data_IF_185156273774
#
_entry.id   IF_185156273774
#
_cell.length_a   1.000
_cell.length_b   1.000
_cell.length_c   1.000
_cell.angle_alpha   90.00
_cell.angle_beta   90.00
_cell.angle_gamma   90.00
#
_symmetry.space_group_name_H-M   'P 1'
#
loop_
_entity.id
_entity.type
_entity.pdbx_description
1 polymer ?
#
# COMPACT_ATOMS: atom_id res chain seq x y z
N UNK A 1 -8.37 -25.49 12.78
CA UNK A 1 -9.28 -23.76 13.06
C UNK A 1 -10.56 -23.77 11.70
N UNK A 2 -11.78 -23.97 12.17
CA UNK A 2 -12.58 -23.91 11.23
C UNK A 2 -13.61 -22.88 11.20
N UNK A 3 -14.55 -22.34 10.02
CA UNK A 3 -16.02 -21.56 10.32
C UNK A 3 -16.17 -21.33 11.51
N UNK A 4 -16.33 -20.30 12.48
CA UNK A 4 -16.91 -20.00 13.31
C UNK A 4 -18.44 -18.98 13.18
N UNK A 5 -19.53 -18.98 13.56
CA UNK A 5 -20.56 -17.82 13.92
C UNK A 5 -19.71 -16.74 13.82
N UNK A 6 -20.19 -15.53 13.32
CA UNK A 6 -20.28 -14.43 13.16
C UNK A 6 -18.51 -14.39 11.74
N UNK A 7 -18.59 -15.42 11.76
CA UNK A 7 -17.13 -15.08 10.78
C UNK A 7 -18.07 -14.19 9.42
N UNK A 8 -17.05 -13.73 8.74
CA UNK A 8 -17.46 -12.95 7.25
C UNK A 8 -16.99 -13.71 6.38
N UNK A 9 -18.14 -13.97 5.35
CA UNK A 9 -18.01 -15.34 4.00
C UNK A 9 -18.26 -14.35 2.96
N UNK A 10 -17.89 -14.67 1.86
CA UNK A 10 -18.41 -14.58 0.33
C UNK A 10 -18.62 -15.99 -0.41
N UNK A 11 -20.14 -16.09 -0.79
CA UNK A 11 -20.56 -17.60 -1.40
C UNK A 11 -20.06 -16.91 -2.83
N UNK A 12 -19.45 -18.30 -3.27
CA UNK A 12 -18.72 -18.39 -4.74
C UNK A 12 -19.45 -18.25 -5.58
N UNK A 13 -20.45 -19.34 -5.47
CA UNK A 13 -21.50 -19.39 -6.67
C UNK A 13 -22.89 -19.34 -6.01
N UNK A 14 -23.75 -17.81 -5.96
CA UNK A 14 -24.61 -17.67 -5.65
C UNK A 14 -24.84 -16.31 -6.75
N UNK A 15 -25.70 -16.72 -7.18
CA UNK A 15 -26.27 -15.89 -8.91
C UNK A 15 -25.92 -14.49 -9.38
N UNK A 16 -24.67 -14.71 -10.27
CA UNK A 16 -24.21 -13.90 -11.22
C UNK A 16 -23.17 -12.55 -10.53
N UNK A 17 -23.57 -12.72 -9.49
CA UNK A 17 -22.68 -11.71 -7.97
C UNK A 17 -21.87 -11.96 -6.83
N UNK A 18 -21.03 -11.56 -6.50
CA UNK A 18 -20.08 -12.27 -5.29
C UNK A 18 -20.98 -11.76 -3.85
N UNK A 19 -21.87 -12.54 -3.70
CA UNK A 19 -22.52 -11.93 -2.43
C UNK A 19 -21.76 -12.53 -1.27
N UNK A 20 -22.52 -11.33 -0.20
CA UNK A 20 -21.31 -11.50 0.87
C UNK A 20 -22.58 -11.90 2.37
N UNK A 21 -21.72 -12.33 2.96
CA UNK A 21 -22.85 -13.10 4.43
C UNK A 21 -21.78 -12.98 5.62
N UNK A 22 -23.07 -13.06 6.49
CA UNK A 22 -22.05 -13.79 7.92
C UNK A 22 -22.88 -14.84 8.27
N UNK A 23 -21.78 -15.84 9.16
CA UNK A 23 -22.03 -17.24 9.41
C UNK A 23 -22.87 -17.10 10.89
N UNK A 24 -24.34 -17.76 10.82
CA UNK A 24 -24.90 -17.70 11.69
C UNK A 24 -24.75 -18.94 12.58
N UNK A 25 -24.33 -20.13 11.64
CA UNK A 25 -24.30 -20.81 12.55
C UNK A 25 -23.66 -22.24 12.17
N UNK A 26 -22.92 -23.04 12.49
CA UNK A 26 -21.82 -24.35 11.95
C UNK A 26 -22.32 -24.91 12.44
N UNK A 27 -22.77 -26.00 11.67
CA UNK A 27 -23.41 -27.61 11.90
C UNK A 27 -21.98 -29.08 10.99
N UNK A 28 -21.22 -29.39 11.40
CA UNK A 28 -20.20 -29.91 10.81
C UNK A 28 -19.30 -29.10 9.49
N UNK A 29 -19.84 -29.87 8.41
CA UNK A 29 -19.50 -28.87 6.94
C UNK A 29 -20.35 -28.18 6.59
N UNK A 30 -21.12 -27.99 7.46
CA UNK A 30 -22.43 -26.53 6.62
C UNK A 30 -22.41 -25.31 7.18
N UNK A 31 -22.58 -24.36 6.59
CA UNK A 31 -22.81 -23.05 7.03
C UNK A 31 -24.02 -22.88 7.01
N UNK A 32 -24.71 -21.99 8.18
CA UNK A 32 -26.08 -21.43 7.90
C UNK A 32 -25.45 -19.70 7.59
N UNK A 33 -25.32 -19.05 6.70
CA UNK A 33 -24.91 -17.88 6.00
C UNK A 33 -26.02 -17.19 6.08
N UNK A 34 -26.49 -15.73 6.87
CA UNK A 34 -27.20 -14.88 6.17
C UNK A 34 -26.74 -13.90 5.18
N UNK A 35 -27.05 -13.76 4.18
CA UNK A 35 -26.79 -12.74 3.55
C UNK A 35 -26.75 -11.58 3.81
N UNK A 36 -26.25 -10.44 3.50
CA UNK A 36 -25.85 -8.76 3.82
C UNK A 36 -27.21 -7.91 3.24
N UNK A 37 -27.38 -8.30 2.14
CA UNK A 37 -28.76 -8.00 1.10
C UNK A 37 -29.79 -8.13 1.52
N UNK A 38 -29.98 -9.20 1.25
CA UNK A 38 -31.67 -9.27 1.77
C UNK A 38 -31.77 -9.87 3.07
N UNK A 39 -30.76 -10.41 4.04
CA UNK A 39 -30.91 -11.44 4.90
C UNK A 39 -31.42 -12.21 5.13
N UNK A 40 -31.16 -12.96 3.89
CA UNK A 40 -31.58 -14.29 3.66
C UNK A 40 -30.93 -15.55 4.25
N UNK A 41 -31.32 -16.41 4.80
CA UNK A 41 -30.99 -17.47 5.68
C UNK A 41 -30.40 -18.36 4.29
N UNK A 42 -29.13 -18.60 4.13
CA UNK A 42 -28.59 -19.57 3.07
C UNK A 42 -27.58 -20.77 3.77
N UNK A 43 -28.20 -21.95 3.36
CA UNK A 43 -27.45 -23.17 3.73
C UNK A 43 -26.27 -23.80 3.00
N UNK A 44 -24.85 -23.84 3.03
CA UNK A 44 -24.18 -23.96 2.44
C UNK A 44 -23.22 -24.78 2.45
N UNK A 45 -21.90 -25.45 1.74
CA UNK A 45 -20.43 -26.20 2.39
C UNK A 45 -19.60 -24.90 2.43
N UNK A 46 -18.82 -25.15 3.16
CA UNK A 46 -17.47 -24.95 4.16
C UNK A 46 -16.62 -24.53 2.33
N UNK A 47 -16.90 -25.53 1.74
CA UNK A 47 -15.57 -25.64 0.45
C UNK A 47 -16.72 -24.24 -0.24
N UNK A 48 -17.78 -23.79 -0.77
CA UNK A 48 -18.59 -22.82 -1.33
C UNK A 48 -18.83 -21.16 -0.84
N UNK A 49 -17.37 -21.27 -0.01
CA UNK A 49 -17.31 -20.25 0.97
C UNK A 49 -16.40 -19.66 1.10
N UNK A 50 -15.73 -18.30 0.92
CA UNK A 50 -14.41 -17.08 1.07
C UNK A 50 -14.79 -17.11 2.12
N UNK A 51 -13.83 -17.50 3.61
CA UNK A 51 -14.08 -17.35 5.03
C UNK A 51 -13.25 -15.85 5.05
N UNK A 52 -13.34 -14.64 4.82
CA UNK A 52 -12.44 -13.75 5.35
C UNK A 52 -11.79 -13.26 6.71
N UNK A 53 -12.59 -13.90 8.24
CA UNK A 53 -12.63 -14.03 8.86
C UNK A 53 -11.16 -15.25 9.39
N UNK A 54 -12.30 -16.29 8.95
CA UNK A 54 -11.25 -17.66 9.05
C UNK A 54 -9.92 -17.04 8.47
N UNK A 55 -9.20 -16.51 7.47
CA UNK A 55 -7.98 -15.95 6.88
C UNK A 55 -7.39 -15.31 7.53
N UNK A 56 -7.94 -14.21 8.12
CA UNK A 56 -7.26 -13.33 9.17
C UNK A 56 -6.75 -14.23 10.30
N UNK A 57 -7.84 -14.86 10.65
CA UNK A 57 -7.46 -15.77 12.18
C UNK A 57 -6.19 -16.85 11.93
N UNK A 58 -6.53 -17.54 10.97
CA UNK A 58 -4.77 -18.16 10.42
C UNK A 58 -3.55 -17.54 9.97
N UNK A 59 -3.55 -16.46 9.08
CA UNK A 59 -2.85 -15.34 9.65
C UNK A 59 -2.16 -14.59 10.56
N UNK A 60 -2.87 -14.49 11.89
CA UNK A 60 -2.49 -14.12 13.04
C UNK A 60 -1.69 -14.98 13.72
N UNK A 61 -2.68 -16.20 13.52
CA UNK A 61 -1.48 -17.74 14.31
C UNK A 61 -0.55 -18.07 13.90
N UNK A 62 -0.31 -17.66 12.51
CA UNK A 62 0.85 -18.47 11.71
C UNK A 62 1.87 -17.04 11.33
N UNK A 63 1.68 -15.87 11.94
CA UNK A 63 2.54 -14.73 11.98
C UNK A 63 2.64 -13.76 13.04
N UNK A 64 2.63 -14.41 14.05
CA UNK A 64 2.68 -13.39 15.70
C UNK A 64 2.81 -11.87 15.21
N UNK A 65 4.53 -12.46 14.84
CA UNK A 65 5.39 -11.17 14.31
C UNK A 65 5.15 -10.31 13.14
N UNK A 66 3.62 -10.06 12.85
CA UNK A 66 3.81 -9.12 11.88
C UNK A 66 4.15 -7.62 12.26
N UNK A 67 5.28 -7.29 11.66
CA UNK A 67 5.56 -5.62 11.29
C UNK A 67 4.41 -4.87 10.83
N UNK A 68 3.07 -4.66 11.63
CA UNK A 68 2.18 -3.87 10.87
C UNK A 68 2.69 -2.89 11.78
N UNK A 69 2.91 -1.63 10.57
CA UNK A 69 3.87 -0.65 11.48
C UNK A 69 5.95 -0.51 11.07
N UNK A 70 6.80 0.27 10.65
CA UNK A 70 8.16 0.09 10.85
C UNK A 70 8.56 -0.69 11.96
N UNK A 71 9.33 -1.67 11.90
CA UNK A 71 10.30 -1.72 13.14
C UNK A 71 10.77 -1.12 13.98
N UNK A 72 10.52 -1.02 15.17
CA UNK A 72 11.27 -0.18 16.28
C UNK A 72 12.67 -0.55 16.02
N UNK A 73 13.47 1.09 15.62
CA UNK A 73 14.94 0.80 14.90
C UNK A 73 14.97 1.14 13.55
N UNK A 74 13.81 1.38 13.00
CA UNK A 74 14.35 1.30 11.72
C UNK A 74 14.97 2.82 11.56
N UNK A 75 15.76 3.27 11.92
CA UNK A 75 16.22 5.02 11.57
C UNK A 75 15.27 5.67 11.24
N UNK A 76 15.14 6.88 11.46
CA UNK A 76 14.79 8.13 10.88
C UNK A 76 15.83 8.58 10.29
N UNK A 77 15.49 8.03 9.23
CA UNK A 77 15.87 9.26 8.05
C UNK A 77 15.15 10.32 8.07
N UNK A 78 15.75 11.52 8.50
CA UNK A 78 14.29 12.44 8.32
C UNK A 78 14.30 13.06 7.04
N UNK A 79 13.11 12.48 6.84
CA UNK A 79 12.83 12.65 5.29
C UNK A 79 11.73 13.02 5.51
N UNK A 80 11.38 14.36 3.93
CA UNK A 80 10.36 14.60 3.85
C UNK A 80 9.37 13.81 3.00
N UNK A 81 8.79 13.38 2.95
CA UNK A 81 7.88 13.16 1.27
C UNK A 81 7.21 13.82 0.46
N UNK A 82 7.22 14.20 -0.69
CA UNK A 82 6.83 15.33 -1.56
C UNK A 82 6.26 14.73 -2.72
N UNK A 83 4.88 15.09 -2.92
CA UNK A 83 4.93 15.19 -4.48
C UNK A 83 5.11 16.26 -5.24
N UNK A 84 5.85 15.95 -6.70
CA UNK A 84 6.30 16.67 -7.67
C UNK A 84 5.60 16.94 -8.93
N UNK A 85 5.14 18.01 -9.83
CA UNK A 85 4.64 17.25 -11.06
C UNK A 85 5.84 17.51 -11.97
N UNK A 86 5.89 16.59 -13.02
CA UNK A 86 7.44 17.09 -13.82
C UNK A 86 6.88 16.68 -15.06
N UNK A 87 7.13 17.76 -16.09
CA UNK A 87 6.67 17.70 -17.54
C UNK A 87 6.79 15.91 -17.81
N UNK A 88 5.99 15.80 -18.72
CA UNK A 88 5.46 14.12 -19.21
C UNK A 88 6.80 14.02 -20.31
N UNK A 89 7.69 15.04 -21.05
CA UNK A 89 8.54 14.20 -22.37
C UNK A 89 9.69 14.21 -21.14
N UNK A 90 10.39 15.24 -20.36
CA UNK A 90 11.44 14.63 -19.56
C UNK A 90 11.33 13.72 -18.86
N UNK A 91 9.96 13.44 -17.57
CA UNK A 91 9.74 12.56 -17.10
C UNK A 91 9.81 10.53 -18.23
N UNK A 92 9.69 10.86 -19.50
CA UNK A 92 9.62 9.94 -20.30
C UNK A 92 11.34 9.73 -20.44
N UNK A 93 11.88 10.49 -20.97
CA UNK A 93 13.31 10.62 -20.76
C UNK A 93 14.23 10.37 -19.88
N UNK A 94 13.81 10.52 -18.43
CA UNK A 94 14.24 10.25 -17.03
C UNK A 94 13.72 8.71 -17.13
N UNK A 95 12.71 8.37 -17.43
CA UNK A 95 12.52 6.53 -17.45
C UNK A 95 13.29 5.86 -18.21
N UNK A 96 13.81 6.77 -19.90
CA UNK A 96 14.76 5.46 -20.40
C UNK A 96 16.00 5.82 -20.28
N UNK A 97 16.52 6.52 -19.17
CA UNK A 97 17.84 6.59 -18.47
C UNK A 97 18.07 5.61 -17.53
N UNK A 98 17.25 5.72 -16.60
CA UNK A 98 16.93 4.20 -15.96
C UNK A 98 16.51 3.05 -16.62
N UNK A 99 15.95 3.02 -17.19
CA UNK A 99 16.11 1.39 -17.85
C UNK A 99 17.21 1.40 -18.81
N UNK A 100 17.91 2.19 -18.77
CA UNK A 100 19.77 2.31 -19.55
C UNK A 100 20.74 1.98 -18.42
N UNK A 101 19.69 2.14 -16.82
CA UNK A 101 20.86 1.79 -15.75
C UNK A 101 21.56 3.03 -15.86
N UNK A 102 21.56 3.75 -16.11
CA UNK A 102 22.19 5.16 -15.78
C UNK A 102 21.38 6.09 -14.51
N UNK A 103 20.53 5.73 -14.48
CA UNK A 103 19.92 6.50 -12.85
C UNK A 103 19.31 4.91 -12.18
N UNK A 104 20.18 5.06 -11.29
CA UNK A 104 20.10 3.80 -10.48
C UNK A 104 19.40 3.22 -9.03
N UNK A 105 19.35 5.08 -8.77
CA UNK A 105 18.24 5.22 -7.58
C UNK A 105 17.67 6.75 -7.71
N UNK A 106 16.58 7.05 -8.07
CA UNK A 106 15.75 8.07 -8.33
C UNK A 106 15.58 9.13 -7.47
N UNK A 107 15.50 8.41 -5.62
CA UNK A 107 15.76 9.53 -4.61
C UNK A 107 17.27 9.86 -4.46
N UNK A 108 18.21 9.27 -4.50
CA UNK A 108 19.60 9.82 -4.55
C UNK A 108 19.80 10.70 -6.08
N UNK A 109 19.16 10.51 -6.89
CA UNK A 109 19.87 11.51 -8.45
C UNK A 109 18.98 12.53 -7.78
N UNK A 110 17.52 12.75 -7.65
CA UNK A 110 16.91 13.95 -7.48
C UNK A 110 17.81 15.01 -5.92
N UNK A 111 17.82 14.52 -5.65
CA UNK A 111 18.78 14.72 -4.31
C UNK A 111 20.11 15.22 -4.49
N UNK A 112 20.45 14.57 -5.32
CA UNK A 112 22.14 15.24 -5.54
C UNK A 112 21.89 16.64 -6.92
N UNK A 113 21.22 16.90 -8.01
CA UNK A 113 20.25 18.06 -8.25
C UNK A 113 19.47 18.84 -7.66
N UNK A 114 18.80 18.43 -6.55
CA UNK A 114 18.66 19.43 -5.19
C UNK A 114 19.95 20.45 -4.96
N UNK A 115 20.63 19.64 -4.55
CA UNK A 115 22.09 20.23 -3.64
C UNK A 115 22.61 20.98 -4.64
N UNK A 116 22.65 20.10 -5.77
CA UNK A 116 23.78 21.28 -7.13
C UNK A 116 23.13 22.57 -7.17
N UNK A 117 21.47 22.28 -7.30
CA UNK A 117 20.50 23.74 -7.82
C UNK A 117 20.87 24.88 -7.16
N UNK A 118 20.93 24.23 -5.49
CA UNK A 118 21.02 25.39 -4.23
C UNK A 118 22.19 25.80 -4.44
N UNK A 119 23.70 25.13 -4.43
CA UNK A 119 24.37 25.28 -4.06
C UNK A 119 24.90 26.46 -5.37
N UNK A 120 24.38 26.45 -6.73
CA UNK A 120 24.44 27.26 -7.72
C UNK A 120 23.61 28.56 -7.07
N UNK A 121 22.57 28.59 -6.70
CA UNK A 121 21.80 29.52 -6.18
C UNK A 121 22.10 30.85 -5.16
N UNK A 122 22.99 29.66 -3.91
CA UNK A 122 23.84 30.60 -2.88
C UNK A 122 25.01 31.14 -3.78
N UNK A 123 25.90 30.15 -4.52
CA UNK A 123 26.93 31.25 -5.20
C UNK A 123 26.39 32.49 -6.12
N UNK A 124 25.47 32.24 -7.13
CA UNK A 124 25.22 33.44 -7.75
C UNK A 124 24.54 34.77 -6.36
N UNK A 125 23.18 34.51 -5.40
CA UNK A 125 23.13 35.85 -4.71
C UNK A 125 24.52 36.20 -4.09
N UNK A 126 25.49 35.29 -3.33
CA UNK A 126 26.98 35.71 -2.87
C UNK A 126 27.58 36.84 -3.82
N UNK A 127 27.35 36.86 -4.71
CA UNK A 127 28.32 37.49 -5.89
C UNK A 127 27.17 39.15 -6.77
N UNK A 128 25.97 38.89 -6.42
CA UNK A 128 25.38 40.19 -6.26
C UNK A 128 25.17 40.77 -5.12
N UNK A 129 25.34 40.32 -3.94
CA UNK A 129 25.67 40.76 -2.52
C UNK A 129 26.96 41.22 -2.76
N UNK A 130 27.96 40.69 -3.08
CA UNK A 130 29.51 41.29 -3.09
C UNK A 130 29.59 42.93 -4.25
N UNK A 131 28.55 42.42 -4.97
CA UNK A 131 28.58 43.67 -6.21
C UNK A 131 27.77 44.99 -5.77
N UNK A 132 27.25 44.87 -4.92
CA UNK A 132 26.10 45.95 -3.89
C UNK A 132 26.47 46.51 -2.86
N UNK A 133 28.17 45.59 -2.25
CA UNK A 133 28.97 45.86 -1.19
C UNK A 133 29.73 46.95 -1.57
N UNK A 134 29.99 47.27 -3.48
CA UNK A 134 31.28 47.81 -3.41
C UNK A 134 30.59 49.13 -4.41
N UNK A 135 29.35 49.23 -4.52
CA UNK A 135 28.89 50.98 -4.95
C UNK A 135 28.35 51.59 -3.31
#
# INVERSE_FOLDING_TARGET
MGPEAGDKVKLKNHHDGAVRGVVEAVHGDQLLVRLEESGELVVTGSASVTNFSLAARKAWKNMPHRHVGRPKGARHCDRVSVTLRIDRELWEQFKREEAEGRIRDRTATINVWFREMLDRLERTQDRIDAAKNHR
#
